data_IF_368898682367
#
_entry.id   IF_368898682367
#
_cell.length_a   1.000
_cell.length_b   1.000
_cell.length_c   1.000
_cell.angle_alpha   90.00
_cell.angle_beta   90.00
_cell.angle_gamma   90.00
#
_symmetry.space_group_name_H-M   'P 1'
#
loop_
_entity.id
_entity.type
_entity.pdbx_description
1 polymer ?
#
# COMPACT_ATOMS: atom_id res chain seq x y z
N UNK A 1 -9.43 3.36 13.67
CA UNK A 1 -8.88 3.36 12.99
C UNK A 1 -8.89 4.42 12.16
N UNK A 2 -7.50 4.70 11.96
CA UNK A 2 -7.43 6.15 10.98
C UNK A 2 -7.38 5.06 9.30
N UNK A 3 -7.58 6.27 8.50
CA UNK A 3 -8.13 6.09 7.09
C UNK A 3 -6.53 5.55 6.43
N UNK A 4 -5.30 6.31 7.33
CA UNK A 4 -4.33 5.73 7.16
C UNK A 4 -3.97 4.87 7.52
N UNK A 5 -4.06 4.30 8.83
CA UNK A 5 -3.94 2.62 9.15
C UNK A 5 -4.64 1.79 8.32
N UNK A 6 -6.19 2.59 7.88
CA UNK A 6 -6.58 1.28 7.22
C UNK A 6 -5.85 1.06 5.72
N UNK A 7 -5.29 1.74 5.27
CA UNK A 7 -5.24 1.71 3.96
C UNK A 7 -4.06 1.02 4.00
N UNK A 8 -2.90 1.58 5.04
CA UNK A 8 -1.70 0.83 5.20
C UNK A 8 -1.67 -0.67 5.34
N UNK A 9 -2.50 -1.06 6.44
CA UNK A 9 -2.87 -2.45 6.31
C UNK A 9 -3.48 -2.94 5.46
N UNK A 10 -4.44 -2.48 4.71
CA UNK A 10 -4.96 -3.02 3.19
C UNK A 10 -3.55 -3.40 2.41
N UNK A 11 -2.57 -2.04 1.87
CA UNK A 11 -1.92 -2.52 1.15
C UNK A 11 -0.76 -4.05 1.87
N UNK A 12 -0.36 -4.05 2.95
CA UNK A 12 0.08 -4.63 3.77
C UNK A 12 -0.35 -6.08 3.75
N UNK A 13 -2.02 -6.44 3.65
CA UNK A 13 -2.65 -7.96 3.34
C UNK A 13 -2.22 -7.77 1.74
N UNK A 14 -2.53 -7.38 0.91
CA UNK A 14 -2.05 -7.70 -0.51
C UNK A 14 -0.44 -8.08 -0.88
N UNK A 15 -0.21 -7.29 -0.38
CA UNK A 15 1.44 -7.53 -0.40
C UNK A 15 1.74 -9.03 0.01
N UNK A 16 1.25 -9.02 1.33
CA UNK A 16 1.86 -10.86 2.27
C UNK A 16 0.93 -11.67 1.35
N UNK A 17 -0.33 -11.35 0.47
CA UNK A 17 -1.09 -12.20 -0.10
C UNK A 17 -0.30 -12.54 -1.46
N UNK A 18 0.64 -12.13 -1.98
CA UNK A 18 1.36 -12.37 -3.22
C UNK A 18 2.70 -12.27 -2.53
N UNK A 19 2.91 -13.05 -1.56
CA UNK A 19 4.17 -13.72 -0.96
C UNK A 19 5.14 -12.37 -1.01
N UNK A 20 5.32 -11.21 -1.15
CA UNK A 20 6.38 -10.13 -1.23
C UNK A 20 6.80 -9.49 0.09
N UNK A 21 7.88 -9.87 -0.27
CA UNK A 21 9.07 -8.96 1.27
C UNK A 21 8.25 -6.88 1.09
N UNK A 22 8.64 -6.44 2.12
CA UNK A 22 8.19 -4.94 1.70
C UNK A 22 9.26 -4.53 0.66
N UNK A 23 10.82 -5.20 0.76
CA UNK A 23 11.96 -4.93 -0.56
C UNK A 23 11.00 -5.38 -1.72
N UNK A 24 10.59 -6.37 -1.50
CA UNK A 24 10.42 -6.98 -3.21
C UNK A 24 8.96 -5.81 -3.71
N UNK A 25 8.13 -5.40 -2.95
CA UNK A 25 6.93 -4.12 -3.45
C UNK A 25 7.51 -3.14 -3.41
N UNK A 26 8.52 -2.40 -2.86
CA UNK A 26 9.08 -1.34 -3.45
C UNK A 26 10.03 -0.95 -4.73
N UNK A 27 11.01 -2.85 -5.17
CA UNK A 27 11.14 -2.55 -6.12
C UNK A 27 10.66 -2.53 -7.52
N UNK A 28 9.13 -3.97 -6.90
CA UNK A 28 8.10 -3.95 -7.93
C UNK A 28 7.76 -2.28 -8.33
N UNK A 29 7.30 -1.74 -7.20
CA UNK A 29 6.45 -0.32 -7.16
C UNK A 29 6.99 1.03 -7.40
N UNK A 30 8.90 0.88 -7.30
CA UNK A 30 9.56 2.45 -7.74
C UNK A 30 9.65 3.25 -6.38
N UNK A 31 9.10 2.56 -5.07
CA UNK A 31 9.00 3.37 -4.26
C UNK A 31 10.05 3.12 -2.90
N UNK A 32 10.41 4.24 -2.44
CA UNK A 32 11.52 4.01 -1.28
C UNK A 32 10.89 2.58 -0.41
N UNK A 33 11.61 2.24 0.01
CA UNK A 33 11.30 0.66 1.04
C UNK A 33 11.20 1.62 2.72
N UNK A 34 11.71 2.51 2.72
CA UNK A 34 11.43 3.14 4.59
C UNK A 34 10.06 3.72 3.93
N UNK A 35 9.93 4.56 2.98
CA UNK A 35 8.87 5.42 2.92
C UNK A 35 7.14 4.39 2.53
N UNK A 36 7.47 3.55 1.99
CA UNK A 36 6.44 2.25 1.98
C UNK A 36 6.55 1.26 3.46
N UNK A 37 7.40 1.59 3.98
CA UNK A 37 7.18 0.71 5.55
C UNK A 37 6.42 1.62 6.57
N UNK A 38 6.97 2.75 6.02
CA UNK A 38 5.98 4.20 6.91
C UNK A 38 4.52 4.13 6.59
N UNK A 39 4.37 4.09 5.62
CA UNK A 39 2.99 3.89 4.57
C UNK A 39 2.25 2.81 5.19
N UNK A 40 2.22 1.84 4.88
CA UNK A 40 1.65 0.25 5.76
C UNK A 40 1.48 0.44 7.22
N UNK A 41 2.66 1.10 7.97
CA UNK A 41 2.01 1.61 9.76
C UNK A 41 0.77 2.65 9.30
N UNK A 42 0.58 3.55 8.64
CA UNK A 42 -0.33 4.50 8.70
C UNK A 42 0.23 6.07 9.05
N UNK A 43 1.44 6.05 8.46
CA UNK A 43 2.23 7.20 9.30
C UNK A 43 2.34 7.78 7.63
N UNK A 44 2.07 8.13 6.38
CA UNK A 44 2.17 9.04 5.21
C UNK A 44 0.68 9.02 4.71
N UNK A 45 0.67 10.33 4.12
CA UNK A 45 -0.55 10.50 3.72
C UNK A 45 -0.18 10.16 1.82
N UNK A 46 0.14 8.81 0.71
CA UNK A 46 0.50 9.06 -0.25
C UNK A 46 -0.31 9.91 -1.34
N UNK A 47 0.16 9.91 -2.34
CA UNK A 47 -0.25 10.83 -3.64
C UNK A 47 -0.80 9.47 -4.45
N UNK A 48 -1.90 9.88 -5.21
CA UNK A 48 -2.86 9.02 -6.24
C UNK A 48 -1.40 8.29 -7.31
N UNK A 49 -0.61 8.89 -6.97
CA UNK A 49 0.61 8.60 -7.88
C UNK A 49 0.94 7.21 -7.49
N UNK A 50 1.56 8.06 -6.30
CA UNK A 50 2.27 6.30 -5.24
C UNK A 50 1.38 5.17 -4.99
N UNK A 51 0.11 5.53 -4.88
CA UNK A 51 -0.92 4.37 -4.68
C UNK A 51 -0.78 3.63 -6.45
N UNK A 52 -0.96 4.35 -7.26
CA UNK A 52 -1.07 3.85 -8.48
C UNK A 52 -0.29 3.02 -8.81
N UNK A 53 1.20 3.93 -8.87
CA UNK A 53 2.28 2.44 -8.56
C UNK A 53 2.36 1.01 -7.61
N UNK A 54 1.82 1.46 -6.78
CA UNK A 54 1.91 0.19 -5.79
C UNK A 54 0.49 -1.12 -6.20
N UNK A 55 -0.71 -0.06 -6.86
CA UNK A 55 -1.59 -1.34 -7.26
C UNK A 55 -0.86 -1.55 -8.39
N UNK A 56 -0.30 -1.46 -9.57
CA UNK A 56 0.29 -2.19 -10.73
C UNK A 56 1.34 -3.21 -10.05
N UNK A 57 2.13 -2.77 -9.23
CA UNK A 57 3.26 -3.70 -8.43
C UNK A 57 2.41 -5.01 -7.71
N UNK A 58 0.93 -4.51 -7.08
CA UNK A 58 0.64 -5.81 -6.53
C UNK A 58 -0.64 -6.19 -7.67
N UNK A 59 -0.67 -6.08 -9.14
CA UNK A 59 -1.22 -6.28 -9.70
C UNK A 59 -2.62 -6.48 -9.52
N UNK A 60 -3.48 -5.35 -9.29
CA UNK A 60 -4.46 -5.30 -8.65
C UNK A 60 -4.85 -3.74 -9.31
N UNK A 61 -6.62 -3.60 -9.61
CA UNK A 61 -6.76 -2.40 -9.55
C UNK A 61 -6.60 -1.76 -8.78
N UNK A 62 -6.19 0.05 -8.95
CA UNK A 62 -6.17 0.80 -7.99
C UNK A 62 -7.38 1.12 -6.82
N UNK A 63 -8.90 1.02 -6.89
CA UNK A 63 -10.10 0.16 -6.45
C UNK A 63 -9.92 -0.59 -4.96
N UNK A 64 -8.96 -1.78 -5.79
CA UNK A 64 -8.90 -2.76 -4.73
C UNK A 64 -7.87 -2.39 -3.88
N UNK A 65 -6.74 -1.27 -3.40
CA UNK A 65 -6.53 -0.62 -2.63
C UNK A 65 -7.34 -0.13 -1.60
N UNK A 66 -8.50 0.30 -1.51
CA UNK A 66 -9.33 0.73 -0.69
C UNK A 66 -10.39 0.13 -0.53
N UNK A 67 -10.55 -0.82 -0.87
CA UNK A 67 -11.73 -2.19 -0.19
C UNK A 67 -11.79 -2.00 1.12
N UNK A 68 -12.82 -1.75 1.50
CA UNK A 68 -13.37 -2.12 2.85
C UNK A 68 -12.35 -0.85 4.12
N UNK A 69 -12.38 0.13 3.35
CA UNK A 69 -11.71 1.22 4.13
C UNK A 69 -12.51 2.07 4.40
N UNK A 70 -13.20 2.46 5.44
CA UNK A 70 -14.33 3.18 5.81
C UNK A 70 -13.40 4.51 6.78
N UNK A 71 -14.13 6.05 6.39
CA UNK A 71 -13.96 6.21 7.31
C UNK A 71 -14.67 6.80 8.14
N UNK A 72 -14.33 6.99 9.66
CA UNK A 72 -14.74 6.91 10.58
C UNK A 72 -14.88 8.15 11.56
#
# INVERSE_FOLDING_TARGET
MTINKQLGARIRYLRQQKNYSIEDLSLEAGVNRNYLGDLERGMRNPTLIILNKIALALDVDLSVLFEGIKEI
#
